data_IF_035272386638
#
_entry.id   IF_035272386638
#
_cell.length_a   1.000
_cell.length_b   1.000
_cell.length_c   1.000
_cell.angle_alpha   90.00
_cell.angle_beta   90.00
_cell.angle_gamma   90.00
#
_symmetry.space_group_name_H-M   'P 1'
#
loop_
_entity.id
_entity.type
_entity.pdbx_description
1 polymer ?
#
# COMPACT_ATOMS: atom_id res chain seq x y z
N UNK A 1 2.69 27.50 -23.78
CA UNK A 1 3.07 27.64 -22.71
C UNK A 1 2.40 26.53 -21.53
N UNK A 2 2.61 25.46 -21.21
CA UNK A 2 2.49 24.29 -20.44
C UNK A 2 3.00 24.37 -19.16
N UNK A 3 2.79 25.27 -18.22
CA UNK A 3 3.09 25.69 -17.07
C UNK A 3 3.26 23.94 -15.77
N UNK A 4 4.09 23.69 -15.56
CA UNK A 4 3.92 22.13 -14.98
C UNK A 4 3.87 23.13 -13.38
N UNK A 5 2.57 23.21 -12.67
CA UNK A 5 1.96 23.59 -11.69
C UNK A 5 2.32 22.11 -10.84
N UNK A 6 3.54 21.47 -10.55
CA UNK A 6 4.05 20.58 -9.88
C UNK A 6 3.60 20.65 -8.54
N UNK A 7 2.44 20.68 -8.15
CA UNK A 7 2.19 20.81 -6.66
C UNK A 7 2.22 19.40 -6.19
N UNK A 8 3.08 19.60 -5.12
CA UNK A 8 3.49 18.26 -3.94
C UNK A 8 1.89 18.10 -3.28
N UNK A 9 2.16 16.68 -2.91
CA UNK A 9 0.78 16.53 -2.12
C UNK A 9 0.43 17.32 -0.71
N UNK A 10 -0.95 17.65 -0.48
CA UNK A 10 -1.05 17.91 0.50
C UNK A 10 -0.61 17.63 1.65
N UNK A 11 -1.40 17.65 3.11
CA UNK A 11 -1.17 16.89 4.27
C UNK A 11 -2.63 15.73 3.78
N UNK A 12 -3.54 16.51 3.90
CA UNK A 12 -5.09 15.90 3.71
C UNK A 12 -5.17 14.74 2.36
N UNK A 13 -4.07 14.90 1.62
CA UNK A 13 -3.62 13.95 0.14
C UNK A 13 -2.57 12.89 1.06
N UNK A 14 -1.44 13.12 1.70
CA UNK A 14 -0.78 11.91 2.84
C UNK A 14 -1.48 11.55 3.58
N UNK A 15 -2.81 12.27 4.46
CA UNK A 15 -3.59 11.42 5.14
C UNK A 15 -4.64 10.52 4.40
N UNK A 16 -5.11 10.82 3.29
CA UNK A 16 -5.85 9.84 2.46
C UNK A 16 -5.46 8.81 2.44
N UNK A 17 -3.94 9.00 1.45
CA UNK A 17 -2.86 8.09 1.18
C UNK A 17 -2.55 7.21 2.37
N UNK A 18 -2.20 7.67 3.68
CA UNK A 18 -2.16 6.85 4.61
C UNK A 18 -3.44 5.80 4.97
N UNK A 19 -4.49 6.19 4.84
CA UNK A 19 -5.66 4.87 4.70
C UNK A 19 -5.49 4.05 3.83
N UNK A 20 -5.22 4.43 2.69
CA UNK A 20 -5.51 3.39 1.66
C UNK A 20 -4.22 2.61 1.78
N UNK A 21 -3.47 3.35 2.37
CA UNK A 21 -2.00 2.16 2.65
C UNK A 21 -2.63 1.19 3.96
N UNK A 22 -3.26 1.35 4.86
CA UNK A 22 -3.86 0.35 5.74
C UNK A 22 -4.54 -0.41 4.96
N UNK A 23 -5.33 -0.16 4.15
CA UNK A 23 -6.38 -0.84 3.41
C UNK A 23 -5.64 -2.14 2.74
N UNK A 24 -4.60 -1.13 2.08
CA UNK A 24 -3.68 -1.92 1.34
C UNK A 24 -2.88 -3.25 2.14
N UNK A 25 -2.56 -3.04 3.06
CA UNK A 25 -1.75 -4.16 3.79
C UNK A 25 -2.94 -4.98 4.27
N UNK A 26 -4.10 -4.76 5.30
CA UNK A 26 -4.92 -5.08 5.75
C UNK A 26 -5.50 -6.42 4.83
N UNK A 27 -5.82 -6.08 3.01
CA UNK A 27 -6.13 -6.53 2.05
C UNK A 27 -5.40 -7.72 1.84
N UNK A 28 -3.82 -7.46 1.71
CA UNK A 28 -2.80 -8.46 1.52
C UNK A 28 -2.53 -9.52 2.77
N UNK A 29 -2.55 -9.01 3.97
CA UNK A 29 -2.66 -9.51 5.32
C UNK A 29 -3.58 -10.67 5.15
N UNK A 30 -4.84 -10.35 4.99
CA UNK A 30 -6.15 -11.33 4.96
C UNK A 30 -5.75 -12.12 4.08
N UNK A 31 -5.18 -12.10 3.02
CA UNK A 31 -4.88 -12.85 1.41
C UNK A 31 -3.85 -13.76 2.06
N UNK A 32 -3.18 -13.55 2.95
CA UNK A 32 -2.27 -14.44 3.27
C UNK A 32 -2.34 -15.18 4.29
N UNK A 33 -3.46 -14.91 5.54
CA UNK A 33 -3.91 -15.86 6.63
C UNK A 33 -5.45 -16.22 6.29
N UNK A 34 -5.79 -16.03 5.03
CA UNK A 34 -7.28 -16.36 4.34
C UNK A 34 -7.98 -17.59 5.12
N UNK A 35 -7.18 -18.67 5.61
CA UNK A 35 -7.60 -19.95 5.92
C UNK A 35 -7.78 -20.29 7.42
N UNK A 36 -6.93 -18.82 7.83
CA UNK A 36 -7.41 -18.90 9.63
C UNK A 36 -8.39 -17.73 9.69
N UNK A 37 -7.26 -16.48 10.81
CA UNK A 37 -8.29 -14.93 11.08
C UNK A 37 -8.79 -14.13 9.63
N UNK A 38 -7.69 -14.70 8.75
CA UNK A 38 -7.94 -13.50 7.58
C UNK A 38 -9.48 -13.25 7.12
N UNK A 39 -10.30 -14.24 6.97
CA UNK A 39 -11.13 -13.68 7.17
C UNK A 39 -12.28 -12.99 7.35
N UNK A 40 -11.25 -12.20 8.48
CA UNK A 40 -12.08 -11.27 9.37
C UNK A 40 -12.01 -9.95 9.28
N UNK A 41 -9.59 -9.92 8.77
CA UNK A 41 -9.49 -8.66 8.12
C UNK A 41 -9.81 -8.71 7.08
N UNK A 42 -10.05 -9.56 6.13
CA UNK A 42 -10.95 -8.92 4.79
C UNK A 42 -12.19 -8.31 4.92
N UNK A 43 -13.22 -8.81 5.80
CA UNK A 43 -14.19 -8.08 6.48
C UNK A 43 -14.06 -6.21 6.75
N UNK A 44 -13.47 -6.31 7.41
CA UNK A 44 -12.92 -5.03 8.44
C UNK A 44 -12.44 -4.26 7.13
N UNK A 45 -11.19 -4.85 6.41
CA UNK A 45 -10.65 -3.98 5.30
C UNK A 45 -11.79 -3.55 4.42
N UNK A 46 -12.72 -4.34 3.87
CA UNK A 46 -13.53 -3.60 2.54
C UNK A 46 -14.11 -3.12 3.15
N UNK A 47 -14.84 -3.42 4.46
CA UNK A 47 -15.13 -2.01 5.29
C UNK A 47 -14.99 -0.68 5.24
N UNK A 48 -13.68 -0.48 5.83
CA UNK A 48 -12.44 0.57 5.92
C UNK A 48 -12.67 1.08 4.74
N UNK A 49 -12.57 -0.06 3.46
CA UNK A 49 -12.15 0.60 1.89
C UNK A 49 -13.53 1.40 1.27
N UNK A 50 -14.75 0.82 1.17
CA UNK A 50 -16.00 1.57 0.75
C UNK A 50 -15.98 2.96 2.07
N UNK A 51 -15.73 2.93 3.38
CA UNK A 51 -15.81 3.92 4.27
C UNK A 51 -15.62 5.02 3.71
N UNK A 52 -13.95 4.39 3.22
CA UNK A 52 -12.65 5.49 2.45
C UNK A 52 -13.43 6.26 1.44
N UNK A 53 -13.78 5.18 0.18
CA UNK A 53 -14.46 5.68 -0.80
C UNK A 53 -15.58 6.31 -1.12
N UNK A 54 -16.78 5.97 0.05
CA UNK A 54 -17.63 7.19 0.04
C UNK A 54 -17.67 8.67 0.63
N UNK A 55 -16.48 8.30 1.24
CA UNK A 55 -16.08 9.85 2.44
C UNK A 55 -14.94 10.87 1.30
N UNK A 56 -13.90 9.99 0.44
CA UNK A 56 -12.77 10.43 -0.22
C UNK A 56 -12.80 10.55 -1.43
N UNK A 57 -12.63 11.46 -2.53
CA UNK A 57 -12.24 11.39 -3.86
C UNK A 57 -10.83 10.51 -3.85
N UNK A 58 -10.77 9.18 -4.58
CA UNK A 58 -9.41 8.44 -4.25
C UNK A 58 -8.44 8.78 -4.78
N UNK A 59 -8.87 9.76 -5.96
CA UNK A 59 -7.88 9.96 -6.67
C UNK A 59 -6.40 9.75 -6.92
N UNK A 60 -5.25 10.66 -6.66
CA UNK A 60 -3.52 10.02 -6.42
C UNK A 60 -3.51 9.00 -5.45
N UNK A 61 -4.37 9.62 -3.96
CA UNK A 61 -4.18 9.12 -2.97
C UNK A 61 -4.46 7.40 -2.76
N UNK A 62 -5.36 6.82 -3.51
CA UNK A 62 -5.24 5.52 -3.91
C UNK A 62 -4.16 4.69 -4.30
N UNK A 63 -2.89 5.34 -4.73
CA UNK A 63 -1.34 5.03 -4.82
C UNK A 63 -1.40 4.35 -3.22
N UNK A 64 -1.84 5.03 -2.05
CA UNK A 64 -1.31 4.01 -1.12
C UNK A 64 -1.58 2.60 -0.71
N UNK A 65 -2.80 2.16 -1.49
CA UNK A 65 -3.32 0.84 -1.53
C UNK A 65 -2.02 -0.36 -2.18
N UNK A 66 -1.29 0.36 -3.23
CA UNK A 66 -0.51 -0.23 -3.41
C UNK A 66 1.02 -0.86 -2.61
N UNK A 67 1.30 0.79 -2.01
CA UNK A 67 2.47 0.61 -0.99
C UNK A 67 2.13 0.26 0.17
N UNK A 68 0.49 -0.15 0.67
CA UNK A 68 0.20 -0.82 1.63
C UNK A 68 0.93 -2.28 1.54
N UNK A 69 0.30 -2.87 0.21
CA UNK A 69 0.22 -4.16 -0.36
C UNK A 69 2.16 -4.72 -0.20
N UNK A 70 2.84 -3.67 -0.54
CA UNK A 70 4.53 -3.95 -0.21
C UNK A 70 5.23 -3.89 1.03
N UNK A 71 4.15 -3.46 1.80
CA UNK A 71 4.19 -3.31 3.44
C UNK A 71 4.61 -4.82 3.82
N UNK A 72 3.70 -5.67 3.87
CA UNK A 72 3.53 -6.93 4.19
C UNK A 72 5.17 -8.14 3.17
N UNK A 73 5.19 -7.96 2.72
CA UNK A 73 6.27 -8.28 1.86
C UNK A 73 7.78 -8.20 2.52
N UNK A 74 7.45 -7.07 3.02
CA UNK A 74 9.07 -6.49 3.75
C UNK A 74 8.86 -6.80 4.87
N UNK A 75 7.98 -7.27 5.63
CA UNK A 75 7.85 -7.50 7.14
C UNK A 75 8.03 -9.12 7.09
N UNK A 76 7.42 -9.56 6.30
CA UNK A 76 7.77 -11.32 5.86
C UNK A 76 9.18 -11.44 5.33
N UNK A 77 10.30 -10.81 4.84
CA UNK A 77 11.12 -10.36 4.17
C UNK A 77 11.80 -10.33 5.96
N UNK A 78 11.86 -9.68 6.70
CA UNK A 78 12.25 -9.04 7.56
C UNK A 78 11.99 -10.05 9.08
N UNK A 79 11.20 -10.79 9.42
CA UNK A 79 11.01 -12.03 10.10
C UNK A 79 11.44 -13.49 9.85
N UNK A 80 12.00 -13.53 8.39
CA UNK A 80 12.43 -14.91 8.12
C UNK A 80 14.20 -14.38 7.82
N UNK A 81 14.61 -13.41 8.19
CA UNK A 81 16.39 -13.23 8.28
C UNK A 81 16.76 -14.27 9.06
N UNK A 82 15.85 -14.59 9.98
CA UNK A 82 16.45 -15.59 11.27
C UNK A 82 16.24 -17.01 11.12
N UNK A 83 15.31 -17.32 10.14
CA UNK A 83 14.72 -18.64 9.94
C UNK A 83 15.38 -19.20 8.76
N UNK A 84 15.46 -20.91 9.11
CA UNK A 84 16.45 -21.13 8.47
C UNK A 84 15.11 -22.53 7.23
N UNK A 85 13.79 -21.75 7.49
CA UNK A 85 12.77 -22.42 6.72
C UNK A 85 12.72 -22.23 4.93
N UNK A 86 12.59 -23.57 4.34
CA UNK A 86 12.42 -23.69 3.29
C UNK A 86 11.44 -22.58 2.50
N UNK A 87 12.10 -21.47 1.89
CA UNK A 87 10.82 -20.54 1.25
C UNK A 87 11.53 -19.82 0.20
N UNK A 88 11.11 -18.83 -0.39
CA UNK A 88 11.52 -17.75 -0.82
C UNK A 88 12.57 -16.98 -0.10
N UNK A 89 13.79 -16.63 -0.28
CA UNK A 89 14.89 -16.00 0.19
C UNK A 89 14.48 -14.59 0.68
N UNK A 90 14.34 -14.15 2.25
CA UNK A 90 14.23 -12.82 2.72
C UNK A 90 14.72 -11.79 2.03
N UNK A 91 15.64 -12.03 0.81
CA UNK A 91 16.04 -10.57 0.40
C UNK A 91 15.17 -10.76 -1.13
N UNK A 92 14.10 -11.59 -1.43
CA UNK A 92 13.49 -11.59 -2.96
C UNK A 92 12.35 -11.17 -1.91
N UNK A 93 11.60 -11.36 -0.77
CA UNK A 93 10.50 -10.69 0.01
C UNK A 93 11.12 -8.81 0.48
N UNK A 94 12.07 -8.74 0.79
CA UNK A 94 12.48 -7.55 0.92
C UNK A 94 12.29 -6.79 -0.28
N UNK A 95 13.28 -6.90 -1.06
CA UNK A 95 13.47 -6.73 -2.62
C UNK A 95 11.77 -6.53 -3.13
N UNK A 96 10.58 -7.17 -3.62
CA UNK A 96 9.63 -7.65 -3.94
C UNK A 96 8.53 -6.03 -3.26
N UNK A 97 8.50 -6.42 -1.68
CA UNK A 97 7.84 -4.98 -1.18
C UNK A 97 8.64 -3.59 -1.30
N UNK A 98 9.73 -3.94 -1.11
CA UNK A 98 10.40 -2.23 -1.21
C UNK A 98 9.87 -1.67 -2.25
N UNK A 99 10.43 -2.31 -3.82
CA UNK A 99 10.16 -2.16 -5.12
C UNK A 99 8.47 -1.52 -5.13
N UNK A 100 7.30 -2.32 -4.50
CA UNK A 100 6.26 -2.12 -4.95
C UNK A 100 5.94 -1.09 -4.05
N UNK A 101 6.14 -1.24 -2.86
CA UNK A 101 6.05 0.37 -1.79
C UNK A 101 6.23 1.78 -2.59
N UNK A 102 7.40 1.68 -2.82
CA UNK A 102 8.41 2.50 -3.80
C UNK A 102 7.54 3.14 -4.66
N UNK A 103 7.34 2.44 -5.69
CA UNK A 103 6.67 2.46 -6.68
C UNK A 103 5.05 3.19 -6.67
N UNK A 104 4.19 2.95 -5.78
CA UNK A 104 2.90 3.71 -5.38
C UNK A 104 3.26 4.74 -4.63
N UNK A 105 4.40 5.07 -3.43
CA UNK A 105 4.79 6.17 -3.22
C UNK A 105 5.40 7.27 -4.34
N UNK A 106 6.44 6.81 -5.52
CA UNK A 106 6.51 7.54 -6.32
C UNK A 106 5.43 8.08 -7.38
N UNK A 107 4.57 7.36 -7.32
CA UNK A 107 3.40 7.59 -8.22
C UNK A 107 2.41 8.89 -7.84
N UNK A 108 2.39 8.57 -6.66
CA UNK A 108 1.85 9.36 -5.85
C UNK A 108 2.10 10.73 -5.75
N UNK A 109 3.40 10.99 -5.39
CA UNK A 109 4.83 12.52 -5.41
C UNK A 109 4.58 12.87 -6.65
N UNK A 110 4.60 12.23 -7.93
CA UNK A 110 4.64 12.84 -9.10
C UNK A 110 3.97 14.01 -9.40
N UNK A 111 4.44 14.67 -10.58
CA UNK A 111 3.72 16.25 -10.48
C UNK A 111 2.62 15.58 -11.48
N UNK A 112 1.59 16.09 -11.53
CA UNK A 112 0.44 16.03 -13.04
C UNK A 112 0.81 17.10 -13.93
N UNK A 113 1.27 16.64 -14.74
CA UNK A 113 0.86 17.82 -16.14
C UNK A 113 -0.45 18.28 -16.11
N UNK A 114 -0.78 19.14 -16.22
CA UNK A 114 -2.24 20.07 -16.14
C UNK A 114 -1.74 20.49 -17.86
N UNK A 115 -3.34 19.54 -18.67
CA UNK A 115 -3.18 19.53 -20.12
C UNK A 115 -3.97 20.82 -20.24
#
# INVERSE_FOLDING_TARGET
MSGVSGRAPTRDEWRVFGWWALVGLGSIWATWTLLSYGWIIAVITCAGALMLANREEPGRSAWGFVTGMGLVPLWIGWTNRAATTAGLSPSVWIGSGAVTALVGVLIFVRPRRTT
#
